data_IF_437732658233
#
_entry.id   IF_437732658233
#
_cell.length_a   1.000
_cell.length_b   1.000
_cell.length_c   1.000
_cell.angle_alpha   90.00
_cell.angle_beta   90.00
_cell.angle_gamma   90.00
#
_symmetry.space_group_name_H-M   'P 1'
#
loop_
_entity.id
_entity.type
_entity.pdbx_description
1 polymer ?
#
# COMPACT_ATOMS: atom_id res chain seq x y z
N UNK A 1 7.87 -24.93 -10.97
CA UNK A 1 7.98 -24.29 -10.32
C UNK A 1 7.26 -23.69 -9.08
N UNK A 2 8.22 -23.99 -8.12
CA UNK A 2 7.50 -23.35 -6.88
C UNK A 2 6.87 -21.75 -6.81
N UNK A 3 5.74 -21.64 -6.59
CA UNK A 3 5.69 -20.25 -6.24
C UNK A 3 6.15 -19.66 -4.35
N UNK A 4 7.29 -19.34 -4.76
CA UNK A 4 7.45 -18.73 -3.26
C UNK A 4 6.97 -17.80 -2.81
N UNK A 5 5.59 -17.80 -2.01
CA UNK A 5 4.38 -16.75 -1.50
C UNK A 5 5.59 -16.78 -0.36
N UNK A 6 6.47 -15.34 -0.83
CA UNK A 6 7.52 -14.99 0.75
C UNK A 6 6.02 -13.72 1.37
N UNK A 7 5.47 -14.67 2.61
CA UNK A 7 4.86 -14.00 3.14
C UNK A 7 5.91 -12.31 3.64
N UNK A 8 5.36 -11.73 2.78
CA UNK A 8 6.18 -10.32 3.11
C UNK A 8 5.17 -9.25 4.46
N UNK A 9 5.65 -9.80 5.66
CA UNK A 9 5.22 -9.02 6.82
C UNK A 9 5.23 -7.38 5.93
N UNK A 10 4.11 -6.56 6.66
CA UNK A 10 4.09 -4.99 6.44
C UNK A 10 4.25 -4.47 8.22
N UNK A 11 5.03 -3.65 8.29
CA UNK A 11 5.53 -2.96 9.41
C UNK A 11 4.12 -1.81 9.70
N UNK A 12 3.04 -2.38 9.71
CA UNK A 12 2.08 -1.24 10.44
C UNK A 12 1.98 -1.39 11.89
N UNK A 13 1.88 -0.62 12.04
CA UNK A 13 1.46 -0.06 13.90
C UNK A 13 -0.39 -0.80 14.50
N UNK A 14 -0.49 -1.66 14.77
CA UNK A 14 -1.89 -2.32 14.79
C UNK A 14 -2.27 -1.58 16.11
N UNK A 15 -1.67 -1.15 17.07
CA UNK A 15 -2.33 -0.69 18.30
C UNK A 15 -3.03 0.48 18.03
N UNK A 16 -2.73 1.32 17.10
CA UNK A 16 -3.08 2.46 16.30
C UNK A 16 -4.34 2.34 15.17
N UNK A 17 -4.63 1.44 14.75
CA UNK A 17 -5.73 0.99 13.84
C UNK A 17 -6.85 0.47 14.13
N UNK A 18 -7.83 0.26 14.02
CA UNK A 18 -8.92 -0.91 14.27
C UNK A 18 -8.52 -1.92 13.33
N UNK A 19 -9.24 -3.04 13.53
CA UNK A 19 -9.17 -4.22 12.66
C UNK A 19 -9.48 -3.95 11.06
N UNK A 20 -10.41 -3.30 10.77
CA UNK A 20 -11.31 -2.91 9.47
C UNK A 20 -10.24 -1.92 8.69
N UNK A 21 -9.36 -0.94 9.39
CA UNK A 21 -8.62 -0.18 8.88
C UNK A 21 -7.10 -0.46 8.53
N UNK A 22 -7.06 -1.81 9.62
CA UNK A 22 -5.98 -2.38 9.12
C UNK A 22 -5.93 -3.15 7.88
N UNK A 23 -7.14 -4.15 7.53
CA UNK A 23 -7.59 -4.57 6.51
C UNK A 23 -7.55 -3.87 5.02
N UNK A 24 -7.39 -2.45 5.41
CA UNK A 24 -7.85 -1.36 4.04
C UNK A 24 -6.61 -1.14 3.64
N UNK A 25 -5.81 -0.91 5.15
CA UNK A 25 -4.33 -0.54 5.04
C UNK A 25 -3.41 -2.05 3.84
N UNK A 26 -3.92 -3.28 4.71
CA UNK A 26 -2.72 -4.16 4.10
C UNK A 26 -3.35 -4.35 2.31
N UNK A 27 -4.51 -4.34 2.21
CA UNK A 27 -4.99 -4.34 0.64
C UNK A 27 -4.89 -3.59 -0.15
N UNK A 28 -4.89 -2.03 0.20
CA UNK A 28 -3.89 -1.19 -0.47
C UNK A 28 -2.47 -1.12 -0.78
N UNK A 29 -1.64 -2.09 0.39
CA UNK A 29 -0.66 -2.03 0.28
C UNK A 29 -0.13 -3.11 -0.68
N UNK A 30 -1.20 -4.54 -0.70
CA UNK A 30 -1.01 -5.44 -1.91
C UNK A 30 -1.24 -4.84 -3.75
N UNK A 31 -2.47 -3.72 -3.37
CA UNK A 31 -2.56 -3.21 -5.22
C UNK A 31 -1.30 -2.56 -5.60
N UNK A 32 -0.87 -1.51 -4.47
CA UNK A 32 0.06 -0.89 -4.83
C UNK A 32 1.18 -2.27 -4.96
N UNK A 33 1.79 -2.94 -4.51
CA UNK A 33 2.43 -4.21 -4.90
C UNK A 33 2.25 -5.12 -6.15
N UNK A 34 0.70 -5.08 -6.72
CA UNK A 34 0.50 -5.96 -7.36
C UNK A 34 0.75 -5.51 -8.78
N UNK A 35 1.06 -3.59 -8.60
CA UNK A 35 1.63 -3.10 -9.67
C UNK A 35 2.55 -3.00 -10.32
N UNK A 36 3.19 -3.99 -9.99
CA UNK A 36 4.72 -4.30 -10.64
C UNK A 36 4.58 -5.90 -11.63
N UNK A 37 3.38 -6.33 -11.50
CA UNK A 37 3.75 -7.55 -12.44
C UNK A 37 2.23 -7.29 -13.25
N UNK A 38 1.14 -5.98 -13.17
CA UNK A 38 0.25 -5.82 -13.55
C UNK A 38 -0.27 -4.38 -13.99
N UNK A 39 -0.66 -4.22 -15.19
CA UNK A 39 -1.39 -3.22 -14.82
C UNK A 39 -2.82 -2.90 -13.80
N UNK A 40 -2.76 -2.05 -13.27
CA UNK A 40 -4.11 -1.44 -12.04
C UNK A 40 -5.07 -0.57 -12.94
N UNK A 41 -6.19 -0.96 -12.38
CA UNK A 41 -7.37 -0.16 -13.04
C UNK A 41 -7.39 1.43 -11.93
N UNK A 42 -7.46 2.51 -12.61
CA UNK A 42 -6.72 3.73 -11.76
C UNK A 42 -8.11 3.75 -11.08
N UNK A 43 -9.41 3.63 -11.36
CA UNK A 43 -10.20 4.05 -10.65
C UNK A 43 -10.62 3.07 -9.37
N UNK A 44 -9.78 1.87 -9.37
CA UNK A 44 -9.92 0.98 -8.65
C UNK A 44 -8.59 1.76 -7.54
N UNK A 45 -7.91 1.92 -7.96
CA UNK A 45 -6.27 2.66 -7.70
C UNK A 45 -6.50 3.80 -6.54
N UNK A 46 -7.49 4.66 -7.35
CA UNK A 46 -7.69 5.98 -7.08
C UNK A 46 -9.06 5.67 -5.31
N UNK A 47 -10.16 4.93 -5.59
CA UNK A 47 -10.43 4.73 -4.27
C UNK A 47 -10.02 3.89 -3.45
N UNK A 48 -9.28 3.53 -3.49
CA UNK A 48 -8.24 2.58 -2.44
C UNK A 48 -7.36 3.59 -1.84
N UNK A 49 -6.82 4.23 -2.49
CA UNK A 49 -5.95 5.45 -2.10
C UNK A 49 -6.72 6.43 -1.18
N UNK A 50 -7.35 6.62 -1.51
CA UNK A 50 -8.82 7.96 -1.06
C UNK A 50 -8.70 7.47 0.80
N UNK A 51 -9.25 5.58 0.41
CA UNK A 51 -9.74 5.36 1.48
C UNK A 51 -8.42 5.32 2.55
N UNK A 52 -7.07 4.70 1.87
CA UNK A 52 -5.80 4.68 2.71
C UNK A 52 -5.67 5.84 2.97
N UNK A 53 -5.70 7.15 2.69
CA UNK A 53 -5.38 8.33 2.66
C UNK A 53 -6.07 8.96 3.96
N UNK A 54 -7.17 8.82 3.91
CA UNK A 54 -8.29 8.77 5.32
C UNK A 54 -8.07 8.45 6.56
N UNK A 55 -7.52 7.26 6.66
CA UNK A 55 -7.10 6.41 7.47
C UNK A 55 -5.77 6.89 7.99
N UNK A 56 -5.07 6.76 7.43
CA UNK A 56 -3.30 7.25 7.42
C UNK A 56 -4.01 8.94 8.13
N UNK A 57 -4.49 9.64 7.31
CA UNK A 57 -4.29 11.30 7.87
C UNK A 57 -2.86 11.89 8.34
N UNK A 58 -1.78 11.09 8.12
CA UNK A 58 -0.54 11.66 8.67
C UNK A 58 0.35 12.00 7.77
N UNK A 59 0.98 13.00 7.12
CA UNK A 59 2.09 12.82 5.93
C UNK A 59 2.96 12.16 6.44
N UNK A 60 3.84 12.10 7.41
CA UNK A 60 4.84 11.35 8.10
C UNK A 60 4.81 9.69 8.24
N UNK A 61 3.30 9.66 8.78
CA UNK A 61 2.95 8.21 8.57
C UNK A 61 2.93 7.59 7.03
N UNK A 62 2.26 8.61 6.21
CA UNK A 62 2.62 8.24 4.58
C UNK A 62 4.03 7.45 4.24
N UNK A 63 4.78 8.67 4.12
CA UNK A 63 6.06 8.41 4.24
C UNK A 63 7.08 7.60 4.69
N UNK A 64 6.50 6.98 5.98
CA UNK A 64 7.25 5.95 6.71
C UNK A 64 6.84 4.88 6.27
N UNK A 65 5.37 4.63 5.81
CA UNK A 65 4.90 3.64 5.20
C UNK A 65 5.03 3.16 3.35
N UNK A 66 5.19 4.46 2.59
CA UNK A 66 5.91 4.21 1.75
C UNK A 66 7.39 3.81 1.17
N UNK A 67 7.73 4.56 2.46
CA UNK A 67 9.99 3.75 2.48
C UNK A 67 9.81 2.26 3.14
N UNK A 68 8.90 1.93 3.86
CA UNK A 68 8.74 0.52 3.74
C UNK A 68 9.02 -0.22 3.00
N UNK A 69 7.34 -0.28 1.76
CA UNK A 69 6.60 -0.88 0.72
C UNK A 69 8.21 -0.45 -0.22
N UNK A 70 9.35 0.45 -0.34
CA UNK A 70 10.15 0.79 -1.30
C UNK A 70 11.24 -0.17 -1.01
N UNK A 71 11.54 -0.43 0.66
CA UNK A 71 12.83 -1.42 1.10
C UNK A 71 12.44 -2.60 0.73
N UNK A 72 11.19 -2.74 1.33
CA UNK A 72 10.55 -4.70 1.38
C UNK A 72 10.01 -5.23 0.38
N UNK A 73 9.77 -3.81 -1.17
CA UNK A 73 8.91 -4.72 -2.44
C UNK A 73 9.49 -3.66 -3.55
N UNK A 74 10.35 -3.05 -3.66
CA UNK A 74 10.69 -2.01 -4.22
C UNK A 74 9.56 -1.26 -5.17
N UNK A 75 9.11 -0.72 -4.45
CA UNK A 75 7.81 -0.30 -4.61
C UNK A 75 7.40 1.22 -4.17
N UNK A 76 6.81 2.59 -4.91
CA UNK A 76 6.45 3.58 -4.47
C UNK A 76 5.12 4.45 -4.45
N UNK A 77 4.52 4.53 -3.09
CA UNK A 77 2.94 4.45 -3.33
C UNK A 77 2.77 5.73 -4.16
N UNK A 78 4.10 6.87 -3.60
CA UNK A 78 4.07 8.30 -4.68
C UNK A 78 4.12 8.03 -5.99
N UNK A 79 5.44 7.25 -6.06
CA UNK A 79 5.65 7.01 -7.21
C UNK A 79 4.33 6.84 -8.25
N UNK A 80 3.40 5.70 -8.09
CA UNK A 80 2.63 5.24 -8.82
C UNK A 80 1.42 5.92 -8.73
N UNK A 81 0.85 6.67 -7.91
CA UNK A 81 -0.26 7.88 -7.60
C UNK A 81 0.28 9.27 -8.42
N UNK A 82 1.81 9.59 -8.43
CA UNK A 82 1.90 10.31 -9.07
C UNK A 82 2.15 10.29 -10.62
N UNK A 83 1.73 9.18 -10.95
CA UNK A 83 1.94 8.26 -12.50
C UNK A 83 0.66 8.43 -13.26
N UNK A 84 -0.78 8.87 -11.92
CA UNK A 84 -2.30 9.10 -12.24
C UNK A 84 -2.56 9.83 -13.15
N UNK A 85 -1.76 10.97 -12.46
CA UNK A 85 -1.69 12.24 -13.41
C UNK A 85 -0.99 12.63 -14.53
#
# INVERSE_FOLDING_TARGET
MKNKESTKTYDIDYDMFTVEEIVKIVNFFKLIEGSKTKKIDKDILKRNYNEYRNIINNIALEKKYDKMLFKKCGVSIYRIIKNLH
#
